data_IF_267506312047
#
_entry.id   IF_267506312047
#
_cell.length_a   1.000
_cell.length_b   1.000
_cell.length_c   1.000
_cell.angle_alpha   90.00
_cell.angle_beta   90.00
_cell.angle_gamma   90.00
#
_symmetry.space_group_name_H-M   'P 1'
#
loop_
_entity.id
_entity.type
_entity.pdbx_description
1 polymer ?
#
# COMPACT_ATOMS: atom_id res chain seq x y z
N UNK A 1 -14.19 -15.64 10.21
CA UNK A 1 -13.30 -14.76 10.78
C UNK A 1 -12.23 -14.51 10.23
N UNK A 2 -11.37 -15.35 10.61
CA UNK A 2 -10.01 -15.08 10.45
C UNK A 2 -9.26 -14.87 8.70
N UNK A 3 -10.11 -15.97 7.77
CA UNK A 3 -10.16 -15.40 6.23
C UNK A 3 -10.56 -14.39 6.10
N UNK A 4 -11.53 -13.51 6.60
CA UNK A 4 -11.80 -12.42 6.22
C UNK A 4 -10.88 -11.28 6.08
N UNK A 5 -10.37 -11.13 7.58
CA UNK A 5 -9.19 -10.55 8.24
C UNK A 5 -8.09 -10.72 7.38
N UNK A 6 -7.96 -11.64 6.72
CA UNK A 6 -6.94 -12.06 5.85
C UNK A 6 -6.77 -11.11 4.31
N UNK A 7 -7.95 -11.63 3.91
CA UNK A 7 -8.44 -10.67 2.86
C UNK A 7 -8.71 -9.30 2.99
N UNK A 8 -8.83 -8.46 3.79
CA UNK A 8 -9.02 -7.37 4.02
C UNK A 8 -7.62 -7.45 4.15
N UNK A 9 -6.22 -7.33 5.06
CA UNK A 9 -5.00 -7.48 5.27
C UNK A 9 -4.07 -7.78 3.67
N UNK A 10 -4.57 -8.50 2.79
CA UNK A 10 -3.95 -8.23 1.19
C UNK A 10 -4.70 -7.49 0.36
N UNK A 11 -5.72 -7.07 0.53
CA UNK A 11 -6.27 -5.78 -0.27
C UNK A 11 -6.14 -4.73 0.35
N UNK A 12 -5.92 -4.67 1.73
CA UNK A 12 -5.38 -3.36 1.93
C UNK A 12 -3.52 -3.15 1.67
N UNK A 13 -2.87 -4.52 1.64
CA UNK A 13 -1.72 -4.33 1.15
C UNK A 13 -1.48 -4.27 -0.16
N UNK A 14 -2.32 -4.40 -1.15
CA UNK A 14 -2.41 -3.88 -2.72
C UNK A 14 -1.95 -2.48 -2.80
N UNK A 15 -3.33 -1.91 -1.78
CA UNK A 15 -3.92 -0.47 -1.54
C UNK A 15 -2.60 0.30 -1.35
N UNK A 16 -1.36 -0.07 -0.36
CA UNK A 16 -0.17 0.15 0.61
C UNK A 16 0.32 0.18 -1.06
N UNK A 17 0.95 -0.18 -2.11
CA UNK A 17 1.65 -0.40 -3.12
C UNK A 17 1.20 0.63 -4.09
N UNK A 18 -0.36 0.26 -4.43
CA UNK A 18 -0.59 1.26 -5.39
C UNK A 18 -2.39 1.79 -5.33
N UNK A 19 -2.35 2.32 -5.60
CA UNK A 19 -3.80 3.21 -5.48
C UNK A 19 -5.43 3.01 -6.03
N UNK A 20 -4.44 3.30 -7.89
CA UNK A 20 -5.92 3.37 -8.76
C UNK A 20 -5.41 1.91 -9.01
N UNK A 21 -4.92 1.30 -9.46
CA UNK A 21 -4.60 -0.10 -10.14
C UNK A 21 -5.41 -0.96 -9.13
N UNK A 22 -5.17 -1.61 -8.01
CA UNK A 22 -6.02 -2.32 -7.14
C UNK A 22 -7.56 -2.08 -6.96
N UNK A 23 -7.86 -0.47 -6.83
CA UNK A 23 -9.16 -0.20 -6.83
C UNK A 23 -9.91 0.04 -8.23
N UNK A 24 -9.38 -0.22 -9.65
CA UNK A 24 -9.88 -0.19 -10.18
C UNK A 24 -10.52 -1.82 -11.06
N UNK A 25 -9.13 -2.78 -10.38
CA UNK A 25 -9.19 -3.96 -10.21
C UNK A 25 -10.68 -4.46 -9.66
N UNK A 26 -10.35 -4.16 -8.43
CA UNK A 26 -11.92 -4.22 -7.25
C UNK A 26 -13.43 -4.05 -7.94
N UNK A 27 -13.39 -3.07 -8.40
CA UNK A 27 -14.21 -2.05 -9.21
C UNK A 27 -14.68 -2.92 -10.22
N UNK A 28 -13.75 -3.40 -10.91
CA UNK A 28 -14.05 -4.68 -12.34
C UNK A 28 -14.67 -5.88 -11.44
N UNK A 29 -14.07 -6.50 -10.69
CA UNK A 29 -14.49 -7.72 -10.07
C UNK A 29 -16.13 -8.10 -9.57
N UNK A 30 -16.12 -6.59 -8.51
CA UNK A 30 -17.20 -6.53 -8.22
C UNK A 30 -18.11 -5.37 -8.08
N UNK A 31 -18.18 -4.74 -9.56
CA UNK A 31 -18.92 -4.19 -9.78
C UNK A 31 -20.71 -2.92 -9.99
N UNK A 32 -21.21 -4.13 -9.09
CA UNK A 32 -22.37 -3.73 -8.45
C UNK A 32 -22.38 -3.35 -6.69
N UNK A 33 -21.43 -4.09 -6.35
CA UNK A 33 -21.80 -3.66 -5.04
C UNK A 33 -20.54 -3.20 -4.48
N UNK A 34 -19.32 -3.01 -4.78
CA UNK A 34 -18.54 -1.85 -3.97
C UNK A 34 -19.25 -0.50 -4.20
N UNK A 35 -19.74 0.08 -5.68
CA UNK A 35 -20.23 0.61 -6.04
C UNK A 35 -21.55 1.58 -5.12
N UNK A 36 -22.41 0.86 -4.33
CA UNK A 36 -23.66 0.48 -3.51
C UNK A 36 -22.98 0.32 -2.50
N UNK A 37 -22.32 0.03 -1.77
CA UNK A 37 -21.93 -0.07 -0.31
C UNK A 37 -20.89 0.85 0.11
N UNK A 38 -19.59 1.40 -0.62
CA UNK A 38 -18.65 2.74 -0.52
C UNK A 38 -19.51 3.76 -0.25
N UNK A 39 -19.36 4.27 1.39
CA UNK A 39 -19.79 6.01 1.04
C UNK A 39 -19.67 6.59 0.09
N UNK A 40 -17.86 7.01 -0.07
CA UNK A 40 -17.55 8.09 -0.76
C UNK A 40 -17.93 7.35 -2.60
N UNK A 41 -18.12 6.41 -2.93
CA UNK A 41 -18.31 6.13 -4.32
C UNK A 41 -19.83 5.60 -4.33
N UNK A 42 -21.05 5.71 -3.46
CA UNK A 42 -22.00 5.68 -4.04
C UNK A 42 -22.76 6.44 -4.19
N UNK A 43 -22.15 8.28 -4.03
CA UNK A 43 -22.68 9.82 -4.58
C UNK A 43 -22.56 9.67 -5.70
N UNK A 44 -21.74 9.27 -6.72
CA UNK A 44 -20.97 9.74 -7.73
C UNK A 44 -21.21 7.92 -9.05
N UNK A 45 -21.79 8.40 -10.21
CA UNK A 45 -21.87 7.74 -11.27
C UNK A 45 -20.80 6.71 -11.26
N UNK A 46 -20.95 5.31 -11.67
CA UNK A 46 -20.25 4.43 -11.59
C UNK A 46 -19.08 4.54 -12.91
N UNK A 47 -19.89 4.55 -13.86
CA UNK A 47 -18.96 5.39 -15.52
C UNK A 47 -18.22 6.39 -14.98
N UNK A 48 -18.41 7.51 -14.49
CA UNK A 48 -17.76 8.53 -14.43
C UNK A 48 -16.24 7.99 -13.42
N UNK A 49 -16.45 7.17 -12.46
CA UNK A 49 -15.35 6.99 -11.31
C UNK A 49 -14.65 6.00 -11.84
N UNK A 50 -15.15 4.91 -13.20
CA UNK A 50 -14.72 4.31 -13.77
C UNK A 50 -13.43 4.62 -14.65
N UNK A 51 -13.90 5.32 -14.94
CA UNK A 51 -13.43 6.34 -16.07
C UNK A 51 -11.47 7.30 -15.76
N UNK A 52 -12.04 7.93 -14.11
CA UNK A 52 -10.92 8.67 -13.35
C UNK A 52 -10.25 7.63 -13.36
N UNK A 53 -10.51 6.08 -12.93
CA UNK A 53 -9.30 5.24 -12.36
C UNK A 53 -8.65 5.15 -13.01
N UNK A 54 -9.13 4.44 -14.12
CA UNK A 54 -8.85 4.23 -15.46
C UNK A 54 -7.56 5.00 -15.97
N UNK A 55 -7.82 6.12 -16.40
CA UNK A 55 -7.04 7.47 -16.48
C UNK A 55 -6.44 7.89 -15.41
N UNK A 56 -6.29 7.29 -14.38
CA UNK A 56 -5.46 7.34 -12.36
C UNK A 56 -4.23 6.38 -12.86
N UNK A 57 -4.86 5.12 -13.24
CA UNK A 57 -3.87 3.50 -13.28
C UNK A 57 -3.45 3.96 -14.88
N UNK A 58 -3.28 4.39 -15.35
CA UNK A 58 -2.47 4.66 -16.72
C UNK A 58 -1.39 5.72 -16.78
N UNK A 59 -1.81 6.79 -15.79
CA UNK A 59 -1.01 7.77 -15.78
C UNK A 59 -0.13 7.09 -14.36
N UNK A 60 -0.15 6.18 -13.56
CA UNK A 60 0.60 5.46 -12.62
C UNK A 60 1.73 4.54 -13.24
N UNK A 61 0.66 3.79 -14.05
CA UNK A 61 2.06 2.84 -15.25
C UNK A 61 2.87 3.53 -15.62
N UNK A 62 2.25 5.07 -16.41
CA UNK A 62 3.47 5.61 -17.25
C UNK A 62 4.52 6.49 -16.50
N UNK A 63 3.92 7.11 -15.15
CA UNK A 63 4.39 7.87 -14.35
C UNK A 63 5.68 7.08 -13.53
N UNK A 64 5.35 5.78 -13.27
CA UNK A 64 6.08 5.25 -12.46
C UNK A 64 7.51 4.80 -13.12
N UNK A 65 7.51 5.21 -14.97
CA UNK A 65 8.95 5.01 -15.76
C UNK A 65 9.12 5.73 -15.75
N UNK A 66 9.59 7.12 -15.42
CA UNK A 66 9.61 8.51 -15.20
C UNK A 66 10.68 8.59 -13.95
N UNK A 67 12.14 9.37 -13.25
CA UNK A 67 12.16 9.00 -12.42
C UNK A 67 11.22 10.53 -11.01
N UNK A 68 11.60 11.85 -12.45
CA UNK A 68 10.46 12.91 -11.70
C UNK A 68 8.98 11.81 -11.57
N UNK A 69 8.60 11.26 -12.15
CA UNK A 69 6.78 11.12 -12.39
C UNK A 69 6.96 10.15 -11.27
N UNK A 70 8.03 8.83 -10.63
CA UNK A 70 8.14 8.47 -9.43
C UNK A 70 7.93 9.71 -8.04
N UNK A 71 8.60 10.16 -8.05
CA UNK A 71 8.57 11.18 -6.98
C UNK A 71 7.42 11.86 -6.59
N UNK A 72 6.65 12.24 -7.72
CA UNK A 72 5.61 13.07 -7.43
C UNK A 72 4.58 12.20 -7.06
N UNK A 73 4.49 11.02 -7.76
CA UNK A 73 3.28 9.64 -7.87
C UNK A 73 3.55 9.26 -6.19
N UNK A 74 4.51 9.01 -5.69
CA UNK A 74 4.88 8.17 -4.19
C UNK A 74 4.72 9.16 -3.20
N UNK A 75 5.19 10.56 -3.85
CA UNK A 75 4.40 11.88 -2.81
C UNK A 75 2.98 11.69 -2.23
N UNK A 76 2.26 11.85 -3.53
CA UNK A 76 0.73 11.52 -3.96
C UNK A 76 0.23 10.60 -3.02
N UNK A 77 0.60 9.24 -3.65
CA UNK A 77 0.45 7.47 -2.48
C UNK A 77 0.59 7.86 -1.62
N UNK A 78 1.47 8.29 -0.75
CA UNK A 78 1.88 8.52 0.66
C UNK A 78 0.47 9.15 0.97
N UNK A 79 0.27 10.19 0.70
CA UNK A 79 -0.41 11.23 1.18
C UNK A 79 -2.09 10.43 1.04
N UNK A 80 -2.12 9.75 0.29
CA UNK A 80 -3.54 8.69 -0.22
C UNK A 80 -4.15 7.51 0.21
N UNK A 81 -2.34 7.22 0.42
CA UNK A 81 -2.92 5.28 0.79
C UNK A 81 -3.27 5.06 2.10
N UNK A 82 -3.38 5.89 3.10
CA UNK A 82 -4.42 5.64 4.07
C UNK A 82 -5.77 5.36 3.87
N UNK A 83 -5.75 6.85 3.33
CA UNK A 83 -7.82 6.81 2.60
C UNK A 83 -8.04 5.79 1.86
N UNK A 84 -7.20 5.54 0.80
CA UNK A 84 -7.84 4.20 -0.49
C UNK A 84 -8.07 3.19 0.56
N UNK A 85 -6.30 3.35 1.40
CA UNK A 85 -6.48 1.78 2.03
C UNK A 85 -7.69 1.49 3.08
N UNK A 86 -7.68 2.36 3.63
CA UNK A 86 -9.64 2.69 5.03
C UNK A 86 -10.43 1.90 3.52
N UNK A 87 -10.99 2.91 2.32
CA UNK A 87 -12.38 2.44 1.46
C UNK A 87 -11.43 0.98 1.19
N UNK A 88 -10.56 0.70 0.69
CA UNK A 88 -10.51 -1.04 0.23
C UNK A 88 -10.80 -1.79 1.25
N UNK A 89 -10.26 -1.64 2.58
CA UNK A 89 -10.61 -2.25 4.08
C UNK A 89 -12.49 -2.27 4.32
N UNK A 90 -12.96 -1.61 4.32
CA UNK A 90 -14.32 -1.24 4.45
C UNK A 90 -14.86 -1.98 3.19
N UNK A 91 -15.02 -2.09 2.18
CA UNK A 91 -15.08 -2.42 1.06
C UNK A 91 -15.30 -3.57 1.13
N UNK A 92 -14.05 -4.53 1.55
CA UNK A 92 -13.92 -5.79 0.98
C UNK A 92 -14.44 -6.68 2.96
N UNK A 93 -14.52 -5.72 3.91
CA UNK A 93 -15.26 -5.97 5.43
C UNK A 93 -16.85 -6.53 4.63
N UNK A 94 -16.78 -5.46 3.93
CA UNK A 94 -18.79 -5.57 3.25
C UNK A 94 -19.22 -6.71 2.44
N UNK A 95 -18.15 -6.70 1.53
CA UNK A 95 -18.33 -7.48 0.47
C UNK A 95 -17.76 -9.16 0.88
N UNK A 96 -17.53 -9.38 2.37
CA UNK A 96 -17.12 -10.59 3.09
C UNK A 96 -18.15 -10.79 3.82
N UNK A 97 -19.21 -9.72 4.15
CA UNK A 97 -20.55 -10.18 5.17
C UNK A 97 -20.09 -10.44 6.84
N UNK A 98 -18.73 -9.65 7.03
CA UNK A 98 -18.43 -10.10 8.13
C UNK A 98 -18.51 -8.77 9.27
N UNK A 99 -19.88 -9.11 10.25
CA UNK A 99 -19.83 -7.93 11.48
C UNK A 99 -18.67 -8.10 12.18
N UNK A 100 -17.30 -7.75 12.13
CA UNK A 100 -16.40 -7.59 12.73
C UNK A 100 -16.44 -5.88 13.25
N UNK A 101 -16.95 -6.02 14.49
CA UNK A 101 -17.32 -4.97 15.56
C UNK A 101 -17.31 -3.51 14.45
N UNK A 102 -17.31 -2.29 14.97
CA UNK A 102 -16.86 -1.37 13.97
C UNK A 102 -16.39 -0.84 12.65
N UNK A 103 -16.92 -0.86 11.99
CA UNK A 103 -16.14 -0.81 10.41
C UNK A 103 -15.36 0.58 10.50
N UNK A 104 -15.76 1.43 11.26
CA UNK A 104 -14.23 2.58 11.35
C UNK A 104 -13.06 1.72 11.98
N UNK A 105 -12.72 1.10 12.55
CA UNK A 105 -11.85 0.28 13.30
C UNK A 105 -10.92 -0.58 12.23
N UNK A 106 -12.10 -1.75 11.18
CA UNK A 106 -11.31 -2.07 9.80
C UNK A 106 -10.50 -0.97 8.95
N UNK A 107 -11.43 -0.06 8.90
CA UNK A 107 -11.19 1.30 7.96
C UNK A 107 -9.81 1.94 8.50
N UNK A 108 -9.95 2.05 9.99
CA UNK A 108 -8.72 2.31 10.43
C UNK A 108 -7.08 1.96 10.22
N UNK A 109 -7.37 0.36 10.49
CA UNK A 109 -6.26 -0.99 10.78
C UNK A 109 -5.71 -1.02 9.17
N UNK A 110 -6.72 -1.08 8.30
CA UNK A 110 -6.47 -1.01 6.82
C UNK A 110 -5.84 0.41 6.01
N UNK A 111 -6.12 1.39 6.57
CA UNK A 111 -5.61 2.47 6.34
C UNK A 111 -3.95 2.65 7.16
N UNK A 112 -3.97 2.74 8.21
CA UNK A 112 -2.42 2.42 8.66
C UNK A 112 -1.95 1.50 8.21
N UNK A 113 -2.29 0.20 8.26
CA UNK A 113 -1.49 -0.87 7.20
C UNK A 113 -0.80 -0.47 5.51
N UNK A 114 -1.67 0.17 5.59
CA UNK A 114 -1.18 0.39 3.71
C UNK A 114 -0.26 1.39 3.84
N UNK A 115 -0.90 2.10 5.18
CA UNK A 115 0.01 3.21 5.28
C UNK A 115 1.43 2.99 5.56
N UNK A 116 1.76 2.01 6.89
CA UNK A 116 2.75 1.38 7.21
C UNK A 116 3.68 0.82 5.83
N UNK A 117 3.23 -0.05 4.98
CA UNK A 117 4.24 -0.38 3.90
C UNK A 117 4.12 0.78 2.64
N UNK A 118 3.19 1.54 2.45
CA UNK A 118 3.93 2.95 1.42
C UNK A 118 5.16 3.46 2.32
N UNK A 119 5.34 3.83 3.55
CA UNK A 119 6.12 4.33 4.31
C UNK A 119 7.55 3.90 4.31
N UNK A 120 7.85 2.41 4.24
CA UNK A 120 9.22 1.21 3.91
C UNK A 120 9.06 1.23 2.35
N UNK A 121 8.03 1.58 1.51
CA UNK A 121 8.95 1.56 0.16
C UNK A 121 9.30 2.76 -0.46
N UNK A 122 9.01 3.71 0.76
CA UNK A 122 8.93 5.11 0.03
C UNK A 122 10.72 5.25 0.72
N UNK A 123 10.87 4.99 1.69
CA UNK A 123 12.04 4.56 2.85
C UNK A 123 13.18 4.44 2.38
N UNK A 124 12.88 3.04 1.12
CA UNK A 124 14.03 2.09 0.34
C UNK A 124 14.15 2.86 -0.78
N UNK A 125 13.13 3.59 -1.52
CA UNK A 125 13.60 4.76 -2.60
C UNK A 125 14.67 5.60 -2.26
N UNK A 126 14.28 6.69 -0.88
CA UNK A 126 14.55 7.70 -0.89
C UNK A 126 16.54 6.94 -0.46
N UNK A 127 16.72 5.95 0.10
CA UNK A 127 18.10 5.32 0.26
C UNK A 127 18.80 4.80 -1.11
N UNK A 128 18.12 4.54 -1.86
CA UNK A 128 18.82 3.78 -2.76
C UNK A 128 18.64 4.72 -4.29
N UNK A 129 18.21 6.25 -4.16
CA UNK A 129 18.67 7.58 -4.91
C UNK A 129 17.87 6.94 -6.39
N UNK A 130 16.63 6.10 -6.37
CA UNK A 130 15.95 5.68 -7.90
C UNK A 130 16.01 4.73 -7.74
N UNK A 131 14.61 3.74 -7.94
CA UNK A 131 13.83 2.85 -8.04
C UNK A 131 14.28 2.22 -9.18
N UNK A 132 15.51 1.05 -9.76
CA UNK A 132 15.10 0.54 -10.87
C UNK A 132 13.81 0.11 -11.25
N UNK A 133 13.86 -0.46 -12.30
CA UNK A 133 12.63 0.10 -13.36
C UNK A 133 11.53 -1.64 -12.93
N UNK A 134 12.82 -3.03 -12.38
CA UNK A 134 12.47 -4.06 -11.96
C UNK A 134 11.44 -4.05 -10.93
N UNK A 135 11.72 -2.96 -9.65
CA UNK A 135 11.25 -3.19 -8.33
C UNK A 135 9.67 -2.55 -8.87
N UNK A 136 9.75 -1.53 -9.56
CA UNK A 136 8.13 -1.07 -10.06
C UNK A 136 7.49 -2.25 -10.55
N UNK A 137 7.93 -2.59 -12.06
CA UNK A 137 7.58 -3.91 -12.38
C UNK A 137 6.84 -5.07 -11.00
N UNK A 138 7.90 -5.57 -10.21
CA UNK A 138 7.37 -6.29 -9.55
C UNK A 138 6.04 -6.13 -7.96
N UNK A 139 6.33 -4.89 -8.32
CA UNK A 139 5.12 -4.02 -7.47
C UNK A 139 3.90 -4.12 -7.66
N UNK A 140 3.71 -3.91 -9.38
CA UNK A 140 2.88 -3.92 -10.28
C UNK A 140 2.30 -5.33 -10.04
N UNK A 141 2.50 -6.07 -10.24
CA UNK A 141 2.58 -7.49 -10.61
C UNK A 141 2.63 -7.75 -9.06
N UNK A 142 2.80 -7.60 -7.57
CA UNK A 142 2.73 -7.75 -6.57
C UNK A 142 1.21 -7.50 -5.95
N UNK A 143 1.01 -5.92 -6.16
CA UNK A 143 -0.39 -5.64 -6.60
C UNK A 143 -1.47 -6.24 -6.74
N UNK A 144 -1.31 -6.70 -8.14
CA UNK A 144 -2.49 -7.18 -9.01
C UNK A 144 -2.70 -8.87 -8.35
N UNK A 145 -1.22 -9.41 -7.89
CA UNK A 145 -1.52 -10.81 -7.41
C UNK A 145 -2.21 -10.66 -6.21
N UNK A 146 -2.01 -9.65 -5.08
CA UNK A 146 -2.59 -9.21 -3.41
C UNK A 146 -4.48 -9.31 -3.83
N UNK A 147 -4.59 -8.23 -4.63
CA UNK A 147 -5.67 -8.05 -5.20
C UNK A 147 -6.61 -9.62 -5.13
N UNK A 148 -6.46 -10.13 -6.92
CA UNK A 148 -6.54 -11.35 -6.75
C UNK A 148 -6.91 -12.65 -5.97
N UNK A 149 -5.52 -12.09 -4.80
CA UNK A 149 -5.84 -13.42 -3.82
C UNK A 149 -6.50 -12.81 -2.37
N UNK A 150 -6.96 -11.75 -2.58
CA UNK A 150 -7.87 -11.07 -1.39
C UNK A 150 -9.48 -11.83 -1.74
N UNK A 151 -9.57 -12.36 -3.00
CA UNK A 151 -10.86 -13.02 -3.41
C UNK A 151 -10.83 -14.16 -3.78
N UNK A 152 -10.09 -14.83 -4.44
CA UNK A 152 -9.62 -16.15 -5.04
C UNK A 152 -9.31 -17.38 -3.43
N UNK A 153 -8.10 -16.57 -2.79
CA UNK A 153 -7.34 -17.27 -1.89
C UNK A 153 -6.45 -16.47 -0.84
N UNK A 154 -7.70 -15.67 0.05
CA UNK A 154 -7.62 -15.01 1.01
C UNK A 154 -6.30 -15.29 1.97
N UNK A 155 -6.13 -16.92 1.72
CA UNK A 155 -5.17 -17.07 3.19
C UNK A 155 -4.62 -16.80 2.49
N UNK A 156 -3.57 -17.03 1.44
CA UNK A 156 -2.20 -17.12 0.65
C UNK A 156 -2.38 -15.39 0.38
N UNK A 157 -3.17 -14.49 0.01
CA UNK A 157 -2.58 -13.11 0.16
C UNK A 157 -2.50 -12.38 1.60
N UNK A 158 -3.24 -12.73 2.41
CA UNK A 158 -3.12 -12.70 3.86
C UNK A 158 -1.21 -12.62 4.11
N UNK A 159 -1.36 -14.26 3.96
CA UNK A 159 -0.02 -14.48 4.54
C UNK A 159 1.26 -13.47 3.68
N UNK A 160 1.17 -13.50 2.46
CA UNK A 160 1.85 -12.44 1.94
C UNK A 160 2.07 -10.74 2.42
N UNK A 161 0.48 -10.44 2.57
CA UNK A 161 0.66 -9.49 3.54
C UNK A 161 1.29 -8.99 4.75
N UNK A 162 1.38 -10.16 5.22
CA UNK A 162 1.96 -10.52 6.81
C UNK A 162 3.40 -10.35 6.56
N UNK A 163 4.14 -11.20 5.61
CA UNK A 163 5.18 -11.30 4.71
C UNK A 163 5.83 -9.58 4.68
N UNK A 164 5.08 -9.21 3.71
CA UNK A 164 5.66 -7.74 3.77
C UNK A 164 5.41 -6.29 4.99
N UNK A 165 4.91 -7.30 5.95
CA UNK A 165 4.93 -5.98 7.09
C UNK A 165 6.02 -6.64 7.67
N UNK A 166 6.04 -8.23 7.92
CA UNK A 166 7.48 -8.29 8.48
C UNK A 166 8.63 -7.64 7.83
N UNK A 167 8.87 -7.68 6.74
CA UNK A 167 9.88 -7.21 6.09
C UNK A 167 10.13 -5.43 6.64
N UNK A 168 8.28 -4.67 6.16
CA UNK A 168 8.73 -3.57 6.78
C UNK A 168 9.49 -3.09 8.23
N UNK A 169 8.77 -3.83 9.15
CA UNK A 169 9.51 -3.97 10.43
C UNK A 169 10.30 -3.73 10.31
N UNK A 170 11.56 -5.23 9.80
CA UNK A 170 12.91 -5.35 9.43
C UNK A 170 13.65 -4.32 9.01
N UNK A 171 13.06 -3.75 7.76
CA UNK A 171 13.51 -2.56 7.02
C UNK A 171 13.27 -1.03 7.96
N UNK A 172 12.87 -0.87 8.75
CA UNK A 172 12.72 0.30 9.96
C UNK A 172 14.18 -0.24 10.86
N UNK A 173 14.34 -1.50 11.55
CA UNK A 173 14.91 -1.80 12.14
C UNK A 173 16.69 -1.22 11.79
N UNK A 174 17.01 -1.73 10.38
CA UNK A 174 18.08 -1.29 9.89
C UNK A 174 18.29 -0.12 9.91
N UNK A 175 17.25 1.13 9.90
CA UNK A 175 17.49 2.20 9.16
C UNK A 175 17.40 2.65 10.85
N UNK A 176 16.81 2.51 12.12
CA UNK A 176 17.36 2.63 13.76
C UNK A 176 18.89 2.44 13.83
N UNK A 177 19.10 1.18 13.36
CA UNK A 177 20.68 1.04 13.36
C UNK A 177 21.97 1.41 12.96
N UNK A 178 21.30 1.73 11.69
CA UNK A 178 22.55 2.49 10.69
C UNK A 178 22.69 4.49 11.49
N UNK A 179 21.69 4.54 11.54
CA UNK A 179 21.23 5.94 12.01
C UNK A 179 21.89 5.90 13.70
N UNK A 180 21.78 5.06 14.29
CA UNK A 180 22.36 5.12 15.58
C UNK A 180 24.19 5.08 15.39
N UNK A 181 24.71 4.30 14.49
CA UNK A 181 26.05 4.32 14.26
C UNK A 181 26.44 5.54 13.61
N UNK A 182 25.71 6.22 12.74
CA UNK A 182 25.87 7.85 12.40
C UNK A 182 26.23 8.42 13.25
N UNK A 183 25.16 8.28 14.33
CA UNK A 183 25.47 9.33 15.36
C UNK A 183 26.44 9.17 15.94
N UNK A 184 26.78 7.39 16.51
CA UNK A 184 27.89 7.42 17.69
C UNK A 184 29.24 7.50 16.97
N UNK A 185 29.38 7.53 15.61
CA UNK A 185 30.60 8.31 14.50
C UNK A 185 31.10 9.68 14.82
N UNK A 186 29.67 10.07 14.71
CA UNK A 186 29.85 11.69 14.53
C UNK A 186 30.25 12.13 16.31
N UNK A 187 29.96 11.59 17.06
CA UNK A 187 30.14 12.29 18.55
C UNK A 187 31.49 11.67 19.21
N UNK A 188 31.76 10.59 18.32
CA UNK A 188 33.35 10.38 18.72
C UNK A 188 34.14 11.48 18.58
N UNK A 189 35.05 12.37 19.40
CA UNK A 189 36.11 13.03 19.40
C UNK A 189 37.07 12.69 18.57
N UNK A 190 37.71 13.02 17.55
CA UNK A 190 38.73 12.83 16.68
C UNK A 190 39.62 12.68 18.33
N UNK A 191 40.31 11.54 18.35
CA UNK A 191 41.52 11.55 18.96
C UNK A 191 42.78 12.47 18.62
N UNK A 192 42.48 13.54 19.03
CA UNK A 192 44.21 14.06 18.79
C UNK A 192 45.37 13.44 18.82
N UNK A 193 45.51 12.82 17.62
CA UNK A 193 46.91 12.58 17.28
C UNK A 193 47.98 13.45 17.70
N UNK A 194 48.27 13.55 19.17
CA UNK A 194 49.44 13.86 19.59
C UNK A 194 50.68 12.84 19.78
N UNK A 195 51.73 13.14 18.88
CA UNK A 195 53.46 12.46 18.25
C UNK A 195 53.58 12.29 19.92
#
# INVERSE_FOLDING_TARGET
>A
MIVALLSILSASAAAGMRIALPLLIIGFLQSERLWSDVPILASIEPPVVISILTSWSLFELIGSKKLLGQRVLQVVQLLCSPVVGSIISIAVAKLTHVEIGPIWLIGLVGGLFAFLLQLVLVGWFFRLRGLPIWVVLIEDTLCIFLVLFAFNAPQEGGLIAMLLLWLAVRSSQHWQQWYRESRRLALKPSGLNYD
#
